data_IF_084342408571
#
_entry.id   IF_084342408571
#
_cell.length_a   1.000
_cell.length_b   1.000
_cell.length_c   1.000
_cell.angle_alpha   90.00
_cell.angle_beta   90.00
_cell.angle_gamma   90.00
#
_symmetry.space_group_name_H-M   'P 1'
#
loop_
_entity.id
_entity.type
_entity.pdbx_description
1 polymer ?
#
# COMPACT_ATOMS: atom_id res chain seq x y z
N UNK A 1 13.08 -21.03 -17.35
CA UNK A 1 11.53 -20.76 -17.09
C UNK A 1 11.18 -20.33 -15.74
N UNK A 2 10.04 -19.27 -16.28
CA UNK A 2 9.09 -18.23 -15.41
C UNK A 2 8.39 -18.88 -14.68
N UNK A 3 8.73 -19.54 -13.47
CA UNK A 3 7.46 -19.64 -11.85
C UNK A 3 5.87 -18.93 -12.73
N UNK A 4 5.40 -19.29 -13.05
CA UNK A 4 3.98 -18.72 -12.82
C UNK A 4 3.12 -19.04 -12.08
N UNK A 5 3.16 -20.37 -11.67
CA UNK A 5 2.18 -21.24 -10.63
C UNK A 5 2.35 -20.47 -9.03
N UNK A 6 3.25 -19.59 -9.43
CA UNK A 6 3.12 -18.82 -7.34
C UNK A 6 3.78 -19.85 -6.74
N UNK A 7 4.24 -21.08 -6.59
CA UNK A 7 4.66 -22.15 -5.35
C UNK A 7 5.28 -22.18 -4.67
N UNK A 8 6.38 -21.05 -5.03
CA UNK A 8 7.74 -20.56 -4.36
C UNK A 8 7.16 -19.72 -3.34
N UNK A 9 6.28 -18.25 -3.83
CA UNK A 9 5.72 -17.28 -2.58
C UNK A 9 5.31 -18.78 -1.35
N UNK A 10 4.16 -19.60 -1.92
CA UNK A 10 3.21 -20.11 -1.25
C UNK A 10 4.55 -20.54 0.63
N UNK A 11 5.56 -21.54 -0.24
CA UNK A 11 6.77 -22.27 0.01
C UNK A 11 7.08 -20.78 1.15
N UNK A 12 7.48 -19.82 0.73
CA UNK A 12 8.19 -18.78 1.08
C UNK A 12 6.82 -18.37 2.83
N UNK A 13 5.75 -18.43 2.68
CA UNK A 13 4.70 -17.75 3.68
C UNK A 13 4.72 -19.02 4.60
N UNK A 14 5.39 -20.31 4.48
CA UNK A 14 4.85 -20.84 5.78
C UNK A 14 5.99 -21.27 6.17
N UNK A 15 7.63 -21.31 5.49
CA UNK A 15 8.67 -21.46 6.15
C UNK A 15 9.24 -20.79 7.25
N UNK A 16 8.31 -20.84 8.09
CA UNK A 16 8.37 -20.11 9.67
C UNK A 16 10.21 -20.89 10.41
N UNK A 17 10.87 -20.15 11.16
CA UNK A 17 12.12 -20.76 11.42
C UNK A 17 13.48 -20.93 10.26
N UNK A 18 12.76 -20.38 8.90
CA UNK A 18 14.40 -20.36 7.88
C UNK A 18 14.30 -18.85 7.25
N UNK A 19 12.80 -18.20 7.29
CA UNK A 19 12.63 -17.12 6.74
C UNK A 19 11.90 -16.16 8.67
N UNK A 20 12.89 -14.75 9.18
CA UNK A 20 11.99 -14.31 9.81
C UNK A 20 10.85 -13.04 10.09
N UNK A 21 10.71 -12.85 8.33
CA UNK A 21 9.56 -11.93 8.18
C UNK A 21 9.11 -11.72 6.52
N UNK A 22 8.11 -11.16 6.28
CA UNK A 22 7.49 -11.08 5.03
C UNK A 22 7.04 -9.48 4.65
N UNK A 23 7.40 -9.04 3.59
CA UNK A 23 7.20 -8.18 3.75
C UNK A 23 6.48 -8.18 1.89
N UNK A 24 5.43 -8.18 1.97
CA UNK A 24 4.60 -8.14 0.51
C UNK A 24 3.98 -6.66 -0.33
N UNK A 25 4.96 -6.70 -1.33
CA UNK A 25 4.71 -5.26 -2.23
C UNK A 25 4.08 -5.90 -3.19
N UNK A 26 3.10 -5.03 -3.84
CA UNK A 26 2.40 -4.98 -4.89
C UNK A 26 0.67 -5.20 -4.57
N UNK A 27 -0.27 -5.66 -5.49
CA UNK A 27 -1.54 -5.24 -5.45
C UNK A 27 -1.80 -5.73 -4.53
N UNK A 28 -3.53 -4.99 -4.11
CA UNK A 28 -4.58 -5.79 -2.72
C UNK A 28 -4.60 -7.37 -2.48
N UNK A 29 -4.76 -7.79 -3.64
CA UNK A 29 -4.48 -9.35 -3.90
C UNK A 29 -2.84 -10.36 -3.53
N UNK A 30 -1.95 -9.46 -3.84
CA UNK A 30 -1.06 -10.09 -3.36
C UNK A 30 -0.81 -10.07 -2.06
N UNK A 31 -1.07 -8.90 -1.38
CA UNK A 31 -0.76 -8.56 0.18
C UNK A 31 -2.03 -9.09 1.01
N UNK A 32 -3.30 -9.48 0.48
CA UNK A 32 -4.02 -10.00 0.77
C UNK A 32 -4.25 -11.90 0.82
N UNK A 33 -3.18 -12.40 -0.03
CA UNK A 33 -3.24 -13.68 -0.24
C UNK A 33 -1.71 -14.07 0.60
N UNK A 34 -0.84 -12.95 1.34
CA UNK A 34 0.37 -13.24 2.31
C UNK A 34 0.02 -13.24 3.36
N UNK A 35 -1.13 -11.77 4.00
CA UNK A 35 -1.41 -12.17 4.80
C UNK A 35 -2.52 -13.02 5.47
N UNK A 36 -3.24 -14.06 4.55
CA UNK A 36 -4.20 -14.64 4.91
C UNK A 36 -3.09 -15.73 5.03
N UNK A 37 -2.40 -16.22 4.33
CA UNK A 37 -1.81 -17.64 4.49
C UNK A 37 -0.42 -17.95 5.17
N UNK A 38 0.46 -16.57 5.47
CA UNK A 38 1.37 -16.80 6.02
C UNK A 38 1.64 -17.26 7.34
N UNK A 39 2.55 -18.05 8.13
CA UNK A 39 2.78 -18.57 9.52
C UNK A 39 4.54 -18.09 9.45
N UNK A 40 4.88 -17.02 8.37
CA UNK A 40 5.88 -16.26 8.76
C UNK A 40 5.40 -14.86 9.56
N UNK A 41 5.95 -14.11 10.43
CA UNK A 41 5.34 -12.83 10.76
C UNK A 41 5.93 -12.09 9.22
N UNK A 42 4.37 -11.14 9.39
CA UNK A 42 4.18 -10.56 7.98
C UNK A 42 3.84 -8.37 8.80
N UNK A 43 4.29 -7.50 7.52
CA UNK A 43 4.44 -6.31 7.71
C UNK A 43 3.91 -5.81 7.05
N UNK A 44 2.28 -6.21 7.21
CA UNK A 44 1.30 -5.34 5.95
C UNK A 44 1.29 -3.84 5.40
N UNK A 45 1.90 -3.97 4.10
CA UNK A 45 1.63 -2.42 4.29
C UNK A 45 -0.41 -1.76 3.33
N UNK A 46 0.06 -0.61 3.50
CA UNK A 46 -1.65 -0.23 3.77
C UNK A 46 -2.16 -0.16 1.94
N UNK A 47 -3.99 -0.23 2.32
CA UNK A 47 -4.42 0.25 0.85
C UNK A 47 -4.71 1.30 0.33
N UNK A 48 -4.06 2.95 0.99
CA UNK A 48 -3.93 4.14 1.29
C UNK A 48 -4.99 5.43 0.48
N UNK A 49 -5.86 5.48 1.86
CA UNK A 49 -7.25 6.46 1.83
C UNK A 49 -6.94 7.33 2.48
N UNK A 50 -5.84 8.64 1.44
CA UNK A 50 -5.78 9.87 2.34
C UNK A 50 -6.30 10.88 1.98
N UNK A 51 -7.04 11.60 3.26
CA UNK A 51 -7.82 13.04 3.18
C UNK A 51 -6.67 13.89 3.22
N UNK A 52 -7.16 15.14 3.06
CA UNK A 52 -6.83 16.68 2.75
C UNK A 52 -8.49 17.13 3.50
N UNK A 53 -7.52 18.19 4.29
CA UNK A 53 -8.69 18.70 5.02
C UNK A 53 -8.70 20.10 4.93
N UNK A 54 -9.00 20.98 4.42
CA UNK A 54 -8.97 22.77 3.92
C UNK A 54 -9.47 23.08 4.95
N UNK A 55 -8.47 23.86 6.38
CA UNK A 55 -9.00 24.30 7.24
C UNK A 55 -9.42 25.68 6.82
N UNK A 56 -11.44 26.12 7.63
CA UNK A 56 -11.46 27.75 6.96
C UNK A 56 -11.04 28.76 6.71
N UNK A 57 -9.76 28.44 7.72
CA UNK A 57 -8.63 30.10 7.77
C UNK A 57 -7.41 29.60 6.91
N UNK A 58 -7.33 28.86 6.08
CA UNK A 58 -6.81 28.25 5.48
C UNK A 58 -6.47 29.49 4.08
N UNK A 59 -4.95 29.75 3.64
CA UNK A 59 -5.31 30.43 2.16
C UNK A 59 -5.60 29.30 1.19
N UNK A 60 -6.35 29.47 0.34
CA UNK A 60 -6.97 29.00 -0.48
C UNK A 60 -6.04 29.04 -1.52
N UNK A 61 -5.25 29.84 -2.27
CA UNK A 61 -4.58 29.40 -3.43
C UNK A 61 -2.95 28.61 -2.92
N UNK A 62 -2.65 28.35 -1.82
CA UNK A 62 -2.20 27.42 -1.42
C UNK A 62 -2.19 25.88 -0.98
N UNK A 63 -3.71 26.37 -0.38
CA UNK A 63 -4.17 24.91 -0.40
C UNK A 63 -4.92 23.82 -1.95
N UNK A 64 -5.16 24.77 -3.02
CA UNK A 64 -5.33 24.16 -4.36
C UNK A 64 -4.25 23.64 -4.87
N UNK A 65 -2.67 24.39 -4.63
CA UNK A 65 -1.45 23.73 -4.90
C UNK A 65 -1.07 22.46 -4.13
N UNK A 66 -1.26 22.39 -3.20
CA UNK A 66 -0.60 21.39 -1.90
C UNK A 66 -1.94 20.46 -2.59
N UNK A 67 -3.49 20.31 -2.61
CA UNK A 67 -4.31 19.46 -3.24
C UNK A 67 -4.26 18.84 -3.92
N UNK A 68 -3.49 19.88 -5.56
CA UNK A 68 -3.11 19.61 -6.45
C UNK A 68 -2.16 18.36 -6.81
N UNK A 69 -1.17 18.92 -5.87
CA UNK A 69 0.28 18.06 -5.95
C UNK A 69 0.43 16.55 -5.19
N UNK A 70 -0.91 16.75 -4.12
CA UNK A 70 -1.03 15.53 -3.50
C UNK A 70 -1.72 14.51 -4.14
N UNK A 71 -3.13 14.97 -5.36
CA UNK A 71 -3.62 14.28 -5.84
C UNK A 71 -2.91 14.00 -7.39
N UNK A 72 -2.38 14.73 -8.09
CA UNK A 72 -2.15 14.45 -9.47
C UNK A 72 -0.39 14.51 -9.63
N UNK A 73 0.26 14.54 -8.66
CA UNK A 73 1.71 13.91 -8.90
C UNK A 73 2.14 13.02 -9.37
N UNK A 74 1.45 11.87 -8.71
CA UNK A 74 1.38 10.30 -8.91
C UNK A 74 0.28 10.00 -8.54
N UNK A 75 -1.48 9.84 -9.41
CA UNK A 75 -2.78 9.49 -8.78
C UNK A 75 -2.27 7.62 -8.89
N UNK A 76 -1.59 6.93 -8.76
CA UNK A 76 -1.51 5.66 -8.80
C UNK A 76 -0.70 5.12 -7.42
N UNK A 77 -0.36 6.20 -6.54
CA UNK A 77 0.56 5.81 -5.08
C UNK A 77 -0.53 5.63 -3.91
N UNK A 78 -0.47 4.73 -2.88
CA UNK A 78 -1.23 4.63 -1.70
C UNK A 78 -1.15 6.34 -0.84
N UNK A 79 -0.37 6.59 -1.24
CA UNK A 79 -0.33 8.35 -0.53
C UNK A 79 -1.03 9.25 -1.68
N UNK A 80 -1.79 9.10 -2.75
CA UNK A 80 -2.29 10.01 -3.43
C UNK A 80 -3.67 10.25 -2.45
N UNK A 81 -4.05 11.87 -2.53
CA UNK A 81 -5.34 11.91 -2.02
C UNK A 81 -6.42 11.72 -2.50
N UNK A 82 -7.32 11.04 -1.84
CA UNK A 82 -8.62 10.63 -2.31
C UNK A 82 -9.76 10.99 -1.80
N UNK A 83 -9.73 12.28 -0.68
CA UNK A 83 -11.02 12.39 -0.15
C UNK A 83 -10.49 14.26 0.18
N UNK A 84 -10.91 14.72 0.12
CA UNK A 84 -11.05 16.28 0.40
C UNK A 84 -12.23 17.04 1.10
N UNK A 85 -11.83 16.99 2.21
CA UNK A 85 -12.87 18.02 3.33
C UNK A 85 -12.86 19.07 3.65
#
# INVERSE_FOLDING_TARGET
PQDTSRQSSTEMMTARGKIDLLIPRGGRGLIRAVVDNAKVPVIETGTGICHIYVNKAANLDEAVKITANAKMSRPSVCNAAEVCL
#
